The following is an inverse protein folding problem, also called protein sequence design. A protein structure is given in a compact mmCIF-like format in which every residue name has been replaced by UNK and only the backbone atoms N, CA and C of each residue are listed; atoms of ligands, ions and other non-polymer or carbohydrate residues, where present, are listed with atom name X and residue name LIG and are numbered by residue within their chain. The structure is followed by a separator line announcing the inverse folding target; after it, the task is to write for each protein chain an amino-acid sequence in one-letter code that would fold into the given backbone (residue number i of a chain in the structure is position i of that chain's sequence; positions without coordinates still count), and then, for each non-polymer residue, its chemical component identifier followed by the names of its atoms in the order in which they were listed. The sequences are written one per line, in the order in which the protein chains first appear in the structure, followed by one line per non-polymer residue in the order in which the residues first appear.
data_IF_895938818223
#
_entry.id   IF_895938818223
#
_cell.length_a   1.000
_cell.length_b   1.000
_cell.length_c   1.000
_cell.angle_alpha   90.00
_cell.angle_beta   90.00
_cell.angle_gamma   90.00
#
_symmetry.space_group_name_H-M   'P 1'
#
loop_
_entity.id
_entity.type
_entity.pdbx_description
1 polymer ?
#
# COMPACT_ATOMS: atom_id res chain seq x y z
N UNK A 1 40.22 25.24 6.95
CA UNK A 1 39.48 24.12 6.21
C UNK A 1 38.58 24.05 6.03
N UNK A 2 37.21 25.16 6.34
CA UNK A 2 36.03 25.27 6.20
C UNK A 2 35.73 25.86 5.22
N UNK A 3 36.45 26.82 4.59
CA UNK A 3 36.12 27.22 2.77
C UNK A 3 36.34 26.89 1.93
N UNK A 4 37.09 25.51 1.75
CA UNK A 4 36.46 24.98 0.40
C UNK A 4 36.01 24.20 0.06
N UNK A 5 35.13 24.03 1.60
CA UNK A 5 33.55 23.29 1.12
C UNK A 5 32.36 23.61 0.60
N UNK A 6 32.05 25.26 1.04
CA UNK A 6 31.31 26.27 0.92
C UNK A 6 31.46 26.78 -0.77
N UNK A 7 32.46 26.97 -1.01
CA UNK A 7 33.21 26.96 -2.81
C UNK A 7 32.54 26.13 -3.56
N UNK A 8 32.49 25.08 -3.00
CA UNK A 8 32.24 23.48 -4.11
C UNK A 8 30.40 23.61 -4.04
N UNK A 9 30.17 24.38 -3.23
CA UNK A 9 28.44 23.82 -2.99
C UNK A 9 27.96 25.15 -3.61
N UNK A 10 28.40 26.29 -3.51
CA UNK A 10 28.40 27.44 -4.22
C UNK A 10 28.19 27.50 -5.79
N UNK A 11 29.62 26.70 -6.56
CA UNK A 11 29.79 26.34 -7.77
C UNK A 11 28.35 25.62 -8.24
N UNK A 12 28.32 24.79 -7.81
CA UNK A 12 26.96 23.64 -7.50
C UNK A 12 25.86 23.83 -7.75
N UNK A 13 25.39 25.19 -6.95
CA UNK A 13 24.69 25.91 -6.92
C UNK A 13 24.30 27.15 -7.98
N UNK A 14 25.43 27.26 -8.41
CA UNK A 14 25.87 28.49 -10.15
C UNK A 14 25.44 27.48 -11.25
N UNK A 15 25.84 26.61 -11.49
CA UNK A 15 25.55 25.39 -11.90
C UNK A 15 24.30 24.53 -12.64
N UNK A 16 23.50 24.34 -11.46
CA UNK A 16 22.51 24.27 -11.22
C UNK A 16 21.47 25.46 -12.29
N UNK A 17 21.92 26.64 -11.57
CA UNK A 17 21.11 27.83 -12.13
C UNK A 17 21.25 27.94 -13.66
N UNK A 18 22.40 27.87 -13.98
CA UNK A 18 22.77 27.80 -15.22
C UNK A 18 22.07 26.95 -15.89
N UNK A 19 21.77 25.81 -15.69
CA UNK A 19 21.16 24.71 -16.29
C UNK A 19 19.71 24.68 -16.38
N UNK A 20 19.27 25.39 -15.35
CA UNK A 20 17.84 25.11 -15.24
C UNK A 20 17.31 26.51 -16.21
N UNK A 21 18.51 27.43 -16.14
CA UNK A 21 17.94 28.61 -16.95
C UNK A 21 18.30 28.04 -18.29
N UNK A 22 19.10 27.17 -18.45
CA UNK A 22 19.45 26.36 -20.20
C UNK A 22 18.42 26.36 -20.64
N UNK A 23 17.86 25.19 -20.27
CA UNK A 23 16.59 24.33 -20.28
C UNK A 23 15.11 25.47 -20.41
N UNK A 24 15.08 26.67 -19.27
CA UNK A 24 14.36 26.98 -19.51
C UNK A 24 13.94 28.37 -20.97
N UNK A 25 15.43 28.48 -21.27
CA UNK A 25 15.81 29.24 -22.72
C UNK A 25 15.75 28.31 -24.05
N UNK A 26 15.69 26.79 -23.87
CA UNK A 26 15.53 25.89 -25.01
C UNK A 26 14.11 25.39 -25.03
N UNK A 27 13.66 25.82 -23.70
CA UNK A 27 12.14 25.70 -23.77
C UNK A 27 11.22 26.42 -24.38
N UNK A 28 11.79 28.07 -24.05
CA UNK A 28 11.39 28.81 -24.57
C UNK A 28 11.77 29.23 -26.30
N UNK A 29 12.83 28.51 -26.83
CA UNK A 29 12.84 28.41 -28.08
C UNK A 29 11.89 27.42 -28.70
N UNK A 30 11.86 26.57 -28.26
CA UNK A 30 10.75 24.99 -28.58
C UNK A 30 9.65 26.06 -28.75
N UNK A 31 9.18 27.57 -28.10
CA UNK A 31 7.81 27.91 -27.97
C UNK A 31 7.59 28.62 -29.15
N UNK A 32 8.46 28.95 -30.21
CA UNK A 32 8.21 29.97 -31.50
C UNK A 32 8.09 28.39 -32.54
N UNK A 33 7.93 27.21 -32.46
CA UNK A 33 7.83 26.47 -33.21
C UNK A 33 6.60 25.74 -33.24
N UNK A 34 5.40 26.05 -32.86
CA UNK A 34 4.21 25.22 -33.49
C UNK A 34 3.51 23.89 -33.33
N UNK A 35 4.16 23.24 -31.91
CA UNK A 35 3.66 21.93 -32.04
C UNK A 35 2.75 21.56 -30.97
N UNK A 36 1.79 21.17 -31.58
CA UNK A 36 0.30 20.80 -30.96
C UNK A 36 0.48 20.81 -29.36
N UNK A 37 -0.25 21.71 -28.63
CA UNK A 37 -0.33 21.89 -27.55
C UNK A 37 -1.02 20.34 -26.95
N UNK A 38 -2.50 20.04 -27.87
CA UNK A 38 -2.79 18.21 -27.21
C UNK A 38 -1.54 17.36 -26.21
N UNK A 39 -1.02 17.05 -27.66
CA UNK A 39 0.52 16.17 -27.45
C UNK A 39 1.07 16.65 -26.20
N UNK A 40 1.65 17.66 -25.79
CA UNK A 40 2.00 18.02 -24.75
C UNK A 40 1.41 17.78 -23.90
N UNK A 41 0.43 18.24 -23.50
CA UNK A 41 -0.73 17.91 -22.50
C UNK A 41 -0.93 16.45 -21.89
N UNK A 42 -0.74 15.36 -22.66
CA UNK A 42 -1.09 14.22 -21.98
C UNK A 42 0.52 13.30 -21.88
N UNK A 43 1.71 14.53 -22.65
CA UNK A 43 3.20 13.49 -21.77
C UNK A 43 3.28 14.06 -20.72
N UNK A 44 2.76 15.62 -20.38
CA UNK A 44 3.17 16.48 -19.17
C UNK A 44 2.17 15.24 -18.14
N UNK A 45 0.97 14.86 -18.47
CA UNK A 45 -0.05 14.24 -17.59
C UNK A 45 0.55 12.75 -17.02
N UNK A 46 0.96 12.14 -18.47
CA UNK A 46 2.05 10.72 -18.11
C UNK A 46 3.02 10.68 -17.51
N UNK A 47 4.11 12.18 -17.66
CA UNK A 47 5.09 12.51 -16.69
C UNK A 47 4.76 12.88 -15.60
N UNK A 48 3.81 13.47 -14.96
CA UNK A 48 3.23 13.03 -13.61
C UNK A 48 2.90 12.20 -12.83
N UNK A 49 2.14 11.56 -13.47
CA UNK A 49 1.68 10.05 -12.85
C UNK A 49 2.98 8.96 -12.99
N UNK A 50 4.07 9.40 -13.98
CA UNK A 50 5.39 8.61 -13.33
C UNK A 50 5.91 8.83 -12.57
N UNK A 51 5.99 10.21 -12.24
CA UNK A 51 6.77 11.03 -11.03
C UNK A 51 6.02 11.10 -9.95
N UNK A 52 5.12 10.06 -9.88
CA UNK A 52 3.71 11.19 -8.35
C UNK A 52 3.85 9.56 -7.67
N UNK A 53 4.36 10.39 -6.49
CA UNK A 53 4.51 9.39 -5.43
C UNK A 53 3.38 8.72 -4.90
N UNK A 54 3.17 7.39 -4.76
CA UNK A 54 1.94 7.26 -4.41
C UNK A 54 1.11 7.59 -2.93
N UNK A 55 0.11 8.17 -3.40
CA UNK A 55 -0.68 8.80 -2.66
C UNK A 55 -0.85 8.18 -1.56
N UNK A 56 -1.57 8.78 -0.47
CA UNK A 56 -2.60 7.46 0.66
C UNK A 56 -4.07 7.62 -0.08
N UNK A 57 -4.20 6.38 0.05
CA UNK A 57 -5.98 5.87 -0.35
C UNK A 57 -5.72 4.52 -0.33
N UNK A 58 -7.03 4.42 0.12
CA UNK A 58 -7.84 2.80 0.04
C UNK A 58 -7.33 2.06 -1.27
N UNK A 59 -6.96 1.13 -0.65
CA UNK A 59 -6.54 -0.10 -1.68
C UNK A 59 -4.50 0.24 -2.24
N UNK A 60 -4.29 0.96 -1.08
CA UNK A 60 -2.69 1.01 -1.17
C UNK A 60 -2.16 -0.29 0.26
N UNK A 61 -0.88 -0.06 -0.25
CA UNK A 61 -0.12 -0.56 1.13
C UNK A 61 0.57 0.11 1.47
N UNK A 62 0.70 -0.11 3.28
CA UNK A 62 1.75 0.72 3.93
C UNK A 62 2.82 -0.54 4.28
N UNK A 63 3.94 -0.10 3.80
CA UNK A 63 5.01 -1.09 3.97
C UNK A 63 5.85 -0.22 5.15
N UNK A 64 5.86 -1.40 6.41
CA UNK A 64 6.86 -0.36 7.59
C UNK A 64 8.31 -0.06 7.05
N UNK A 65 8.52 1.03 7.55
CA UNK A 65 10.01 0.94 7.11
C UNK A 65 10.96 0.41 8.07
N UNK A 66 12.56 0.43 7.88
CA UNK A 66 12.91 -0.42 8.75
C UNK A 66 13.39 -0.11 10.10
N UNK A 67 13.17 1.53 10.47
CA UNK A 67 13.26 2.09 11.54
C UNK A 67 11.53 1.92 12.45
N UNK A 68 11.08 1.38 11.74
CA UNK A 68 9.75 1.20 12.57
C UNK A 68 10.06 0.76 14.07
N UNK A 69 9.91 1.71 15.13
CA UNK A 69 9.65 2.11 16.37
C UNK A 69 8.79 1.18 17.11
N UNK A 70 7.54 1.31 16.58
CA UNK A 70 6.35 0.45 16.97
C UNK A 70 6.56 -1.23 17.03
N UNK A 71 7.14 -1.70 17.72
CA UNK A 71 6.98 -3.53 17.24
C UNK A 71 5.82 -4.09 16.63
N UNK A 72 4.79 -3.32 17.31
CA UNK A 72 3.76 -3.80 17.07
C UNK A 72 3.51 -3.68 15.11
N UNK A 73 4.44 -2.76 14.88
CA UNK A 73 3.90 -2.69 13.40
C UNK A 73 5.65 -3.19 12.47
N UNK A 74 6.44 -3.63 13.41
CA UNK A 74 7.71 -3.85 12.93
C UNK A 74 7.76 -4.99 11.68
N UNK A 75 7.80 -4.67 10.74
CA UNK A 75 8.02 -5.72 9.49
C UNK A 75 6.66 -5.48 9.04
N UNK A 76 6.00 -5.01 8.97
CA UNK A 76 4.66 -5.32 8.41
C UNK A 76 4.20 -4.76 7.33
N UNK A 77 3.56 -5.16 6.63
CA UNK A 77 2.86 -4.81 5.06
C UNK A 77 0.81 -4.82 5.87
N UNK A 78 0.29 -3.39 5.60
CA UNK A 78 -1.11 -3.63 6.12
C UNK A 78 -1.77 -2.89 4.68
N UNK A 79 -3.04 -3.53 4.26
CA UNK A 79 -3.46 -3.23 3.19
C UNK A 79 -4.18 -1.88 3.69
N UNK A 80 -4.69 -0.87 3.43
CA UNK A 80 -5.16 -0.05 3.45
C UNK A 80 -6.85 -0.16 3.16
N UNK A 81 -7.97 -0.82 3.77
CA UNK A 81 -9.31 -0.94 3.90
C UNK A 81 -10.59 0.02 3.46
N UNK A 82 -10.31 1.78 4.27
CA UNK A 82 -10.67 2.55 4.51
C UNK A 82 -9.64 3.23 4.77
N UNK A 83 -9.71 5.12 3.76
CA UNK A 83 -9.04 5.73 4.14
C UNK A 83 -10.17 7.03 4.06
N UNK A 84 -10.14 7.90 4.91
CA UNK A 84 -11.23 8.96 4.61
C UNK A 84 -10.98 10.05 5.66
N UNK A 85 -11.66 11.62 5.71
CA UNK A 85 -11.50 12.37 6.35
C UNK A 85 -11.66 12.03 7.96
N UNK A 86 -12.08 11.04 8.35
CA UNK A 86 -12.55 10.55 9.60
C UNK A 86 -11.43 9.05 10.38
N UNK A 87 -10.26 9.00 9.35
CA UNK A 87 -9.28 8.39 9.51
C UNK A 87 -8.88 7.35 8.70
N UNK A 88 -8.32 6.44 9.22
CA UNK A 88 -7.71 5.28 8.30
C UNK A 88 -7.94 3.76 8.76
N UNK A 89 -8.58 2.67 8.46
CA UNK A 89 -8.53 1.44 8.87
C UNK A 89 -8.04 0.60 7.75
N UNK A 90 -6.68 -0.40 8.01
CA UNK A 90 -5.95 -1.64 7.18
C UNK A 90 -5.73 -2.80 8.23
N UNK A 91 -5.46 -3.76 7.51
CA UNK A 91 -5.14 -5.15 7.65
C UNK A 91 -3.93 -5.69 7.39
N UNK A 92 -2.98 -6.00 8.85
CA UNK A 92 -1.80 -6.79 8.11
C UNK A 92 -1.55 -7.65 7.41
N UNK A 93 -1.20 -7.84 6.42
CA UNK A 93 -1.46 -8.59 5.34
C UNK A 93 -0.48 -9.98 5.43
N UNK A 94 0.20 -9.97 6.12
CA UNK A 94 2.17 -10.95 6.18
C UNK A 94 2.27 -11.44 7.86
N UNK A 95 1.01 -11.46 8.69
CA UNK A 95 1.67 -11.95 10.10
C UNK A 95 -0.08 -13.29 9.95
N UNK A 96 0.58 -14.32 9.51
CA UNK A 96 -0.24 -15.17 10.16
C UNK A 96 -0.39 -15.88 11.59
N UNK A 97 -1.19 -16.09 12.20
CA UNK A 97 -2.16 -16.28 13.26
C UNK A 97 -1.47 -17.85 13.58
N UNK A 98 -1.06 -18.13 15.25
CA UNK A 98 -1.33 -19.44 15.19
C UNK A 98 -2.04 -19.94 16.00
N UNK A 99 -3.20 -19.28 16.17
CA UNK A 99 -4.80 -19.61 16.27
C UNK A 99 -5.33 -20.20 14.83
N UNK A 100 -5.96 -21.36 14.78
CA UNK A 100 -6.39 -21.89 13.74
C UNK A 100 -7.70 -21.27 13.42
N UNK A 101 -8.21 -21.74 11.93
CA UNK A 101 -9.97 -20.31 12.08
C UNK A 101 -10.73 -21.49 12.56
N UNK A 102 -10.43 -22.68 12.61
CA UNK A 102 -11.75 -23.66 13.02
C UNK A 102 -12.20 -23.87 14.32
N UNK A 103 -10.98 -23.24 14.77
CA UNK A 103 -11.16 -22.72 17.02
C UNK A 103 -11.38 -21.96 17.02
N UNK A 104 -11.65 -20.78 16.04
CA UNK A 104 -12.00 -19.74 16.43
C UNK A 104 -13.10 -19.33 16.05
N UNK A 105 -13.88 -20.12 15.04
CA UNK A 105 -15.79 -20.56 14.13
C UNK A 105 -15.63 -21.81 13.82
N UNK A 106 -15.68 -22.62 15.50
CA UNK A 106 -16.35 -23.37 15.62
C UNK A 106 -17.89 -24.16 15.01
N UNK A 107 -18.58 -23.23 14.64
CA UNK A 107 -19.68 -23.12 14.30
C UNK A 107 -19.82 -23.41 12.50
N UNK A 108 -18.76 -22.89 11.77
CA UNK A 108 -18.56 -23.13 10.51
C UNK A 108 -18.21 -24.17 10.04
N UNK A 109 -19.23 -25.08 9.49
CA UNK A 109 -18.53 -26.51 8.97
C UNK A 109 -17.61 -26.48 7.74
N UNK A 110 -16.89 -27.25 7.33
CA UNK A 110 -15.79 -26.74 6.20
C UNK A 110 -14.77 -26.02 6.21
N UNK A 111 -14.13 -25.65 7.36
CA UNK A 111 -12.82 -24.92 7.58
C UNK A 111 -12.04 -26.38 7.12
N UNK A 112 -11.09 -25.97 6.59
CA UNK A 112 -9.96 -26.65 6.09
C UNK A 112 -8.89 -26.06 7.02
N UNK A 113 -8.02 -27.33 7.04
CA UNK A 113 -6.76 -27.14 7.93
C UNK A 113 -5.72 -26.18 7.30
N UNK A 114 -5.95 -25.85 6.16
CA UNK A 114 -5.30 -25.15 5.57
C UNK A 114 -5.64 -23.58 5.66
N UNK A 115 -7.29 -23.74 5.98
CA UNK A 115 -7.36 -22.00 6.28
C UNK A 115 -7.36 -21.22 7.33
N UNK A 116 -5.89 -20.14 7.39
CA UNK A 116 -5.52 -19.80 8.55
C UNK A 116 -5.82 -18.18 8.37
N UNK A 117 -6.10 -18.74 9.80
CA UNK A 117 -6.37 -16.84 10.41
C UNK A 117 -5.15 -15.95 10.00
N UNK A 118 -5.36 -14.80 10.08
CA UNK A 118 -4.09 -13.79 10.17
C UNK A 118 -4.61 -12.65 11.65
N UNK A 119 -3.51 -12.17 11.89
CA UNK A 119 -3.62 -11.37 12.48
C UNK A 119 -3.81 -9.88 12.22
N UNK A 120 -4.80 -9.19 11.98
CA UNK A 120 -5.30 -7.87 11.10
C UNK A 120 -4.62 -6.40 12.22
N UNK A 121 -4.63 -6.79 13.25
CA UNK A 121 -4.07 -5.51 13.91
C UNK A 121 -4.38 -5.38 15.38
N UNK A 122 -4.03 -4.24 16.31
CA UNK A 122 -4.27 -4.50 17.43
C UNK A 122 -5.01 -3.85 18.10
N UNK A 123 -6.29 -3.64 17.08
CA UNK A 123 -7.53 -2.99 17.76
C UNK A 123 -8.67 -4.24 17.80
N UNK A 124 -9.24 -3.70 18.73
CA UNK A 124 -10.63 -5.24 18.15
C UNK A 124 -10.05 -6.10 17.80
N UNK A 125 -9.29 -6.79 18.71
CA UNK A 125 -8.76 -7.90 18.51
C UNK A 125 -9.56 -9.20 18.56
N UNK A 126 -10.81 -9.07 18.73
CA UNK A 126 -12.04 -10.34 18.23
C UNK A 126 -12.83 -10.07 17.32
N UNK A 127 -12.35 -8.85 16.74
CA UNK A 127 -13.54 -8.22 15.35
C UNK A 127 -12.94 -9.60 14.00
N UNK A 128 -13.90 -9.76 13.59
CA UNK A 128 -13.43 -10.68 12.15
C UNK A 128 -13.76 -9.78 11.32
N UNK A 129 -12.49 -9.68 10.23
CA UNK A 129 -12.52 -9.18 8.77
C UNK A 129 -12.54 -10.41 8.21
N UNK A 130 -12.59 -10.19 6.73
CA UNK A 130 -12.57 -11.14 5.49
C UNK A 130 -12.12 -10.46 4.30
N UNK A 131 -10.95 -10.72 4.03
CA UNK A 131 -10.31 -10.55 2.47
C UNK A 131 -10.45 -11.32 1.42
N UNK A 132 -11.49 -11.13 0.33
CA UNK A 132 -11.61 -11.98 -0.47
C UNK A 132 -11.04 -11.53 -1.31
N UNK A 133 -10.66 -12.58 -2.63
CA UNK A 133 -10.55 -12.45 -3.91
C UNK A 133 -12.03 -12.89 -4.19
N UNK A 134 -12.69 -12.23 -5.67
CA UNK A 134 -13.30 -12.85 -6.50
C UNK A 134 -13.61 -11.89 -7.80
N UNK A 135 -13.62 -12.41 -8.88
CA UNK A 135 -14.26 -11.82 -10.59
C UNK A 135 -15.84 -11.25 -10.14
N UNK A 136 -16.53 -11.56 -9.30
CA UNK A 136 -17.66 -11.19 -9.09
C UNK A 136 -17.88 -10.56 -7.46
N UNK A 137 -18.34 -9.29 -7.23
CA UNK A 137 -18.94 -8.80 -5.85
C UNK A 137 -19.77 -9.86 -5.15
N UNK A 138 -19.13 -10.23 -4.12
CA UNK A 138 -19.04 -11.11 -3.18
C UNK A 138 -20.93 -10.10 -2.24
N UNK A 139 -21.69 -10.15 -2.12
CA UNK A 139 -23.16 -9.87 -1.46
C UNK A 139 -22.47 -9.72 0.12
N UNK A 140 -22.79 -8.35 0.42
CA UNK A 140 -22.55 -8.19 1.98
C UNK A 140 -20.92 -7.84 2.23
N UNK A 141 -20.29 -7.54 0.75
CA UNK A 141 -18.69 -7.27 0.99
C UNK A 141 -18.53 -5.60 0.03
N UNK A 142 -17.58 -5.26 0.52
CA UNK A 142 -17.44 -4.09 -0.25
C UNK A 142 -15.99 -3.68 -0.70
N UNK A 143 -16.09 -3.35 -2.03
CA UNK A 143 -14.95 -3.63 -2.93
C UNK A 143 -13.69 -2.58 -3.03
N UNK A 144 -12.46 -3.19 -2.92
CA UNK A 144 -11.05 -1.98 -2.23
C UNK A 144 -10.39 -1.90 -3.28
N UNK A 145 -9.79 -2.65 -4.32
CA UNK A 145 -9.17 -2.22 -5.48
C UNK A 145 -8.95 -3.64 -6.33
N UNK A 146 -9.33 -3.41 -7.39
CA UNK A 146 -9.55 -4.86 -8.62
C UNK A 146 -10.14 -5.50 -8.27
N UNK A 147 -10.22 -7.31 -8.24
CA UNK A 147 -11.03 -7.85 -7.74
C UNK A 147 -10.62 -8.28 -5.90
N UNK A 148 -10.67 -7.46 -4.97
CA UNK A 148 -10.25 -7.33 -3.99
C UNK A 148 -11.63 -6.52 -3.27
N UNK A 149 -12.24 -7.36 -2.10
CA UNK A 149 -13.23 -6.71 -1.10
C UNK A 149 -13.07 -7.70 0.19
N UNK A 150 -13.78 -6.69 0.84
CA UNK A 150 -13.65 -7.29 2.58
C UNK A 150 -14.72 -7.22 2.70
N UNK A 151 -14.93 -8.20 4.08
CA UNK A 151 -16.67 -8.15 5.09
C UNK A 151 -16.36 -8.26 5.95
N UNK A 152 -17.39 -7.87 7.05
CA UNK A 152 -17.32 -8.20 8.09
C UNK A 152 -18.38 -9.21 8.45
N UNK A 153 -18.85 -9.92 7.40
CA UNK A 153 -20.09 -10.72 7.72
C UNK A 153 -19.69 -11.86 7.76
N UNK A 154 -20.08 -13.07 8.84
CA UNK A 154 -19.78 -14.42 9.13
C UNK A 154 -20.39 -14.80 8.44
N UNK A 155 -21.54 -14.45 7.55
CA UNK A 155 -22.22 -15.30 6.52
C UNK A 155 -21.74 -15.23 5.45
N UNK A 156 -20.56 -14.15 5.14
CA UNK A 156 -20.39 -14.24 3.96
C UNK A 156 -18.78 -15.34 3.71
N UNK A 157 -17.79 -15.42 4.57
CA UNK A 157 -16.93 -16.72 5.13
C UNK A 157 -18.09 -17.94 5.28
N UNK A 158 -18.74 -17.64 5.84
CA UNK A 158 -19.37 -19.62 5.73
C UNK A 158 -20.05 -19.69 4.22
N UNK A 159 -20.27 -18.94 3.26
CA UNK A 159 -20.84 -18.90 1.81
C UNK A 159 -19.45 -19.11 1.15
N UNK A 160 -18.34 -18.20 1.32
CA UNK A 160 -17.34 -18.86 0.51
C UNK A 160 -16.47 -20.19 0.97
N UNK A 161 -17.26 -21.03 2.27
CA UNK A 161 -16.44 -21.89 2.71
C UNK A 161 -17.38 -23.18 2.25
N UNK A 162 -18.43 -23.20 2.27
CA UNK A 162 -19.79 -23.99 1.79
C UNK A 162 -19.60 -24.07 0.01
N UNK A 163 -19.78 -22.90 -0.61
CA UNK A 163 -19.67 -23.08 -2.02
C UNK A 163 -18.56 -23.29 -2.69
N UNK A 164 -17.22 -23.09 -2.07
CA UNK A 164 -16.10 -23.59 -2.70
C UNK A 164 -15.92 -23.27 -4.62
N UNK A 165 -16.61 -22.14 -4.71
CA UNK A 165 -16.22 -21.32 -6.11
C UNK A 165 -15.09 -21.35 -6.67
N UNK A 166 -14.66 -22.05 -8.02
CA UNK A 166 -13.60 -22.13 -8.49
C UNK A 166 -13.07 -20.79 -8.61
N UNK A 167 -11.79 -20.26 -8.19
CA UNK A 167 -11.01 -19.02 -8.65
C UNK A 167 -11.29 -18.00 -7.42
N UNK A 168 -11.88 -18.65 -6.58
CA UNK A 168 -12.30 -17.84 -5.43
C UNK A 168 -11.35 -17.91 -4.37
N UNK A 169 -10.54 -16.34 -3.32
CA UNK A 169 -9.59 -17.02 -2.54
C UNK A 169 -10.30 -15.90 -1.32
N UNK A 170 -9.79 -16.57 -0.05
CA UNK A 170 -10.06 -15.59 1.00
C UNK A 170 -9.00 -15.50 2.04
N UNK A 171 -8.86 -14.52 2.79
CA UNK A 171 -8.27 -14.88 4.32
C UNK A 171 -8.93 -13.77 5.32
N UNK A 172 -9.02 -14.82 6.11
CA UNK A 172 -9.67 -14.40 7.36
C UNK A 172 -9.09 -13.57 8.86
N UNK A 173 -9.34 -12.73 8.91
CA UNK A 173 -8.26 -11.62 10.17
C UNK A 173 -9.01 -11.26 11.49
N UNK A 174 -8.20 -11.49 12.67
CA UNK A 174 -8.69 -10.70 13.57
C UNK A 174 -8.04 -9.32 14.04
N UNK A 175 -9.10 -8.24 14.14
CA UNK A 175 -8.24 -7.28 14.47
C UNK A 175 -7.83 -6.42 13.44
N UNK A 176 -7.79 -5.34 13.56
CA UNK A 176 -7.35 -4.06 12.87
C UNK A 176 -6.15 -3.32 13.13
N UNK A 177 -5.69 -2.72 12.11
CA UNK A 177 -5.01 -1.49 12.24
C UNK A 177 -5.71 -0.17 12.19
N UNK A 178 -5.58 0.91 13.18
CA UNK A 178 -6.37 1.85 12.83
C UNK A 178 -5.82 2.85 13.17
N UNK A 179 -6.33 4.24 12.64
CA UNK A 179 -5.99 5.59 12.77
C UNK A 179 -6.54 6.60 12.67
N UNK A 180 -6.69 7.36 13.88
CA UNK A 180 -7.52 8.39 13.87
C UNK A 180 -7.26 9.61 12.65
N UNK A 181 -7.98 10.50 12.94
CA UNK A 181 -8.07 11.80 11.53
C UNK A 181 -6.38 12.08 11.44
N UNK A 182 -6.05 12.26 10.29
CA UNK A 182 -4.34 12.95 10.31
C UNK A 182 -3.43 11.54 10.76
N UNK A 183 -3.48 10.96 11.16
CA UNK A 183 -2.80 10.16 12.54
C UNK A 183 -1.58 9.67 11.23
N UNK A 184 -2.66 8.87 10.04
CA UNK A 184 -1.46 8.07 8.85
C UNK A 184 -0.50 8.85 8.34
N UNK A 185 -0.69 10.38 7.94
CA UNK A 185 -0.40 11.36 7.33
C UNK A 185 0.89 11.59 8.20
N UNK A 186 0.19 12.02 8.98
CA UNK A 186 1.34 12.57 10.04
C UNK A 186 2.55 11.28 10.28
N UNK A 187 2.57 10.14 10.45
CA UNK A 187 3.18 8.91 10.24
C UNK A 187 4.12 8.49 8.82
N UNK A 188 3.66 8.67 7.72
CA UNK A 188 3.87 8.89 6.29
C UNK A 188 4.81 9.95 6.60
N UNK A 189 4.24 11.22 7.04
CA UNK A 189 5.60 12.46 7.22
C UNK A 189 7.25 12.04 7.66
N UNK A 190 6.72 11.36 8.67
CA UNK A 190 8.05 11.11 9.67
C UNK A 190 8.92 9.61 9.40
N UNK A 191 7.94 9.06 8.18
CA UNK A 191 9.44 8.68 7.63
C UNK A 191 8.90 7.32 8.29
N UNK A 192 7.64 6.64 8.85
CA UNK A 192 7.54 5.54 9.23
C UNK A 192 6.81 4.51 8.41
N UNK A 193 6.26 4.66 7.44
CA UNK A 193 4.91 4.09 6.19
C UNK A 193 6.08 4.16 5.07
N UNK A 194 6.15 2.93 3.83
CA UNK A 194 6.21 3.63 2.56
C UNK A 194 4.87 3.21 1.66
N UNK A 195 4.70 4.29 0.74
CA UNK A 195 3.23 3.58 0.49
C UNK A 195 3.41 2.88 -1.23
N UNK A 196 2.32 1.83 -1.58
CA UNK A 196 2.90 1.36 -2.48
C UNK A 196 1.33 0.77 -3.55
N UNK A 197 1.29 0.61 -4.80
CA UNK A 197 -0.10 0.30 -4.78
C UNK A 197 -0.31 -1.73 -4.21
N UNK A 198 -1.19 -1.65 -4.15
CA UNK A 198 -1.45 -2.46 -3.55
C UNK A 198 -1.97 -3.60 -4.75
N UNK A 199 -1.28 -5.28 -4.44
CA UNK A 199 -1.85 -6.33 -5.59
C UNK A 199 -2.38 -7.46 -4.78
N UNK A 200 -2.70 -8.42 -5.32
CA UNK A 200 -3.51 -9.40 -5.05
C UNK A 200 -2.77 -10.46 -5.05
N UNK A 201 -1.59 -10.61 -5.47
CA UNK A 201 -0.49 -11.91 -5.55
C UNK A 201 0.43 -11.33 -4.18
N UNK A 202 -0.05 -10.47 -3.74
CA UNK A 202 1.35 -10.34 -2.30
C UNK A 202 0.17 -10.82 -1.27
N UNK A 203 -1.34 -10.78 -1.09
CA UNK A 203 -2.34 -11.33 -0.80
C UNK A 203 -2.41 -12.17 -0.20
N UNK A 204 -2.94 -13.11 -1.22
CA UNK A 204 -3.03 -14.04 -1.34
C UNK A 204 -2.10 -15.42 -1.96
N UNK A 205 -1.05 -15.36 -2.56
CA UNK A 205 -0.45 -16.05 -3.19
C UNK A 205 1.36 -16.01 -2.63
N UNK A 206 2.02 -15.10 -2.16
CA UNK A 206 2.99 -15.10 -1.52
C UNK A 206 3.26 -15.85 -0.47
N UNK A 207 4.28 -15.87 0.07
CA UNK A 207 4.47 -16.57 1.35
C UNK A 207 4.78 -14.94 2.44
N UNK A 208 4.16 -15.51 3.39
CA UNK A 208 3.73 -14.10 4.61
C UNK A 208 5.20 -13.51 4.72
N UNK A 209 5.80 -14.58 5.26
CA UNK A 209 7.46 -13.98 5.96
C UNK A 209 8.02 -13.13 4.71
N UNK A 210 7.56 -13.25 3.10
CA UNK A 210 8.51 -12.12 2.19
C UNK A 210 8.32 -11.46 2.23
N UNK A 211 7.00 -10.97 2.21
CA UNK A 211 5.85 -9.63 1.63
C UNK A 211 6.63 -8.53 1.75
N UNK A 212 7.49 -8.76 3.19
CA UNK A 212 7.42 -7.35 3.53
C UNK A 212 9.07 -6.94 2.93
N UNK A 213 9.75 -7.83 2.85
CA UNK A 213 11.25 -7.98 2.04
C UNK A 213 11.14 -7.65 1.12
N UNK A 214 10.31 -8.12 0.02
CA UNK A 214 10.07 -7.25 -1.11
C UNK A 214 10.25 -6.54 -1.02
N UNK A 215 9.22 -5.75 -0.59
CA UNK A 215 8.45 -4.24 -0.86
C UNK A 215 9.68 -3.26 -0.38
N UNK A 216 10.44 -3.90 0.71
CA UNK A 216 11.40 -3.09 1.42
C UNK A 216 12.40 -2.76 0.52
N UNK A 217 12.62 -3.86 -0.25
CA UNK A 217 14.20 -3.65 -1.01
C UNK A 217 13.84 -2.79 -2.12
N UNK A 218 12.38 -2.59 -2.71
CA UNK A 218 12.19 -1.62 -3.68
C UNK A 218 12.50 -0.36 -3.21
N UNK A 219 12.32 -0.19 -2.12
CA UNK A 219 12.42 1.38 -1.59
C UNK A 219 14.15 1.58 -1.96
N UNK A 220 14.61 1.08 -1.24
CA UNK A 220 16.58 1.57 -1.80
C UNK A 220 16.16 1.37 -3.09
N UNK A 221 15.75 0.80 -4.37
CA UNK A 221 15.94 1.29 -5.61
C UNK A 221 15.60 2.02 -6.28
N UNK A 222 14.38 2.92 -5.66
CA UNK A 222 13.95 4.17 -5.76
C UNK A 222 14.53 4.76 -5.39
N UNK A 223 15.57 4.82 -4.45
CA UNK A 223 16.30 5.96 -3.58
C UNK A 223 17.51 6.04 -4.80
N UNK A 224 17.93 5.42 -5.13
CA UNK A 224 19.08 5.65 -6.37
C UNK A 224 18.79 6.25 -7.72
N UNK A 225 18.24 5.67 -8.13
CA UNK A 225 16.77 6.67 -9.38
C UNK A 225 16.75 7.87 -9.30
N UNK A 226 16.94 8.77 -7.53
CA UNK A 226 16.80 10.23 -7.78
C UNK A 226 17.81 10.66 -7.78
#
# INVERSE_FOLDING_TARGET
MQNLKNLSLSLVFIILIFFVVSVAVHFMRAEASGLSAAKKTSDLKSLEELSSEPKLSKGKFLVASRDMKDTRFSRSVILLISYDSKGAMGLIINRPSKVKLAKVLPEINGIRPSDTMYFGGPVEGHRLQILIRSGINPRGSYHIFGDIYVSADRKVLQRMINRKVSGEEFHAYVGYAGWAPGQLEREVLKGGWHIFPADAEAVFSKKPSNIWQEFIRKTSLLWVMR
#
